data_IF_736773708914
#
_entry.id   IF_736773708914
#
_cell.length_a   1.000
_cell.length_b   1.000
_cell.length_c   1.000
_cell.angle_alpha   90.00
_cell.angle_beta   90.00
_cell.angle_gamma   90.00
#
_symmetry.space_group_name_H-M   'P 1'
#
loop_
_entity.id
_entity.type
_entity.pdbx_description
1 polymer ?
#
# COMPACT_ATOMS: atom_id res chain seq x y z
N UNK A 1 15.23 -7.46 1.63
CA UNK A 1 13.69 -6.04 2.15
C UNK A 1 13.43 -6.28 3.12
N UNK A 2 12.38 -6.81 3.56
CA UNK A 2 11.66 -7.28 4.61
C UNK A 2 12.42 -7.98 5.89
N UNK A 3 12.92 -9.15 5.08
CA UNK A 3 13.92 -10.22 5.90
C UNK A 3 14.82 -9.26 6.68
N UNK A 4 16.00 -8.73 5.60
CA UNK A 4 16.73 -7.47 5.94
C UNK A 4 16.62 -6.54 6.74
N UNK A 5 15.13 -6.06 7.09
CA UNK A 5 14.84 -5.20 8.32
C UNK A 5 14.73 -5.75 9.54
N UNK A 6 14.06 -6.79 9.24
CA UNK A 6 13.44 -8.03 10.76
C UNK A 6 15.02 -8.36 11.36
N UNK A 7 16.28 -8.16 10.40
CA UNK A 7 17.69 -8.64 10.82
C UNK A 7 18.34 -7.24 11.62
N UNK A 8 17.89 -6.74 11.01
CA UNK A 8 18.46 -5.29 11.36
C UNK A 8 18.27 -4.60 13.02
N UNK A 9 16.79 -5.35 13.08
CA UNK A 9 15.99 -4.99 14.19
C UNK A 9 16.69 -6.08 15.64
N UNK A 10 16.61 -7.17 15.04
CA UNK A 10 17.20 -8.53 15.89
C UNK A 10 18.85 -7.85 16.38
N UNK A 11 19.16 -7.55 15.74
CA UNK A 11 21.00 -6.80 16.14
C UNK A 11 20.84 -5.93 16.48
N UNK A 12 19.86 -4.64 16.67
CA UNK A 12 19.86 -3.54 17.36
C UNK A 12 19.10 -4.18 18.99
N UNK A 13 18.52 -4.96 19.25
CA UNK A 13 18.01 -5.45 19.94
C UNK A 13 18.97 -6.24 21.12
N UNK A 14 19.91 -7.10 20.45
CA UNK A 14 21.38 -7.90 20.74
C UNK A 14 22.51 -6.49 21.26
N UNK A 15 22.21 -5.59 20.53
CA UNK A 15 23.35 -4.82 20.98
C UNK A 15 23.17 -3.52 22.17
N UNK A 16 21.25 -3.58 22.26
CA UNK A 16 20.79 -2.90 23.75
C UNK A 16 20.65 -3.66 25.09
N UNK A 17 21.05 -5.13 24.87
CA UNK A 17 21.13 -6.28 25.80
C UNK A 17 22.66 -6.32 26.32
N UNK A 18 23.35 -5.93 25.26
CA UNK A 18 24.98 -6.26 25.94
C UNK A 18 25.56 -4.68 25.85
N UNK A 19 25.77 -4.04 27.08
CA UNK A 19 26.56 -3.86 27.74
C UNK A 19 26.89 -2.25 27.40
N UNK A 20 26.21 -1.06 28.09
CA UNK A 20 27.23 -0.10 28.85
C UNK A 20 27.83 1.04 27.57
N UNK A 21 26.91 1.75 27.24
CA UNK A 21 27.29 3.15 27.05
C UNK A 21 26.61 4.40 26.87
N UNK A 22 26.81 4.66 28.05
CA UNK A 22 25.72 5.80 28.82
C UNK A 22 25.39 7.34 27.66
N UNK A 23 26.27 7.68 26.59
CA UNK A 23 26.29 8.43 25.78
C UNK A 23 25.78 7.95 24.55
N UNK A 24 25.68 6.78 24.32
CA UNK A 24 25.15 6.00 22.88
C UNK A 24 23.82 5.38 23.17
N UNK A 25 22.88 5.74 23.50
CA UNK A 25 21.43 5.20 24.06
C UNK A 25 20.47 6.21 23.17
N UNK A 26 20.85 7.51 22.96
CA UNK A 26 20.13 8.38 22.63
C UNK A 26 20.13 8.42 21.32
N UNK A 27 21.07 8.15 20.56
CA UNK A 27 21.53 7.69 19.41
C UNK A 27 20.96 6.59 18.91
N UNK A 28 21.02 5.53 19.58
CA UNK A 28 20.02 4.06 19.37
C UNK A 28 18.84 4.41 19.33
N UNK A 29 18.46 5.33 20.33
CA UNK A 29 17.12 5.38 20.68
C UNK A 29 16.01 6.35 19.32
N UNK A 30 16.61 7.24 18.90
CA UNK A 30 16.66 8.26 17.55
C UNK A 30 16.60 7.47 16.22
N UNK A 31 17.45 6.27 16.30
CA UNK A 31 17.36 5.17 15.05
C UNK A 31 16.76 4.26 14.85
N UNK A 32 16.17 4.13 16.39
CA UNK A 32 15.25 2.73 16.62
C UNK A 32 13.84 3.42 15.82
N UNK A 33 13.44 4.64 16.66
CA UNK A 33 12.22 5.32 16.42
C UNK A 33 12.16 5.68 14.64
N UNK A 34 13.47 6.39 14.17
CA UNK A 34 13.42 6.23 12.33
C UNK A 34 12.65 5.21 11.52
N UNK A 35 13.73 4.04 12.22
CA UNK A 35 13.66 2.42 11.49
C UNK A 35 11.88 1.98 11.92
N UNK A 36 11.36 2.44 12.98
CA UNK A 36 10.45 1.91 12.97
C UNK A 36 8.80 2.97 12.55
N UNK A 37 9.41 3.95 12.07
CA UNK A 37 8.62 5.28 10.76
C UNK A 37 8.28 4.81 9.63
N UNK A 38 10.07 4.30 9.31
CA UNK A 38 9.80 3.69 7.75
C UNK A 38 9.09 3.00 7.38
N UNK A 39 9.33 1.55 8.74
CA UNK A 39 8.62 0.38 8.66
C UNK A 39 7.15 0.64 8.45
N UNK A 40 6.25 1.23 9.32
CA UNK A 40 4.92 1.54 9.17
C UNK A 40 4.91 2.36 7.85
N UNK A 41 5.48 3.34 7.23
CA UNK A 41 5.40 3.85 5.98
C UNK A 41 5.75 3.09 5.21
N UNK A 42 6.50 1.94 4.54
CA UNK A 42 6.71 1.28 4.06
C UNK A 42 5.67 0.09 3.74
N UNK A 43 5.32 -0.51 4.91
CA UNK A 43 3.64 -1.38 5.20
C UNK A 43 2.93 -0.73 4.57
N UNK A 44 2.63 0.52 5.41
CA UNK A 44 1.15 1.27 4.81
C UNK A 44 1.24 1.51 3.05
N UNK A 45 2.40 2.19 2.46
CA UNK A 45 2.13 2.33 1.42
C UNK A 45 2.23 1.00 0.27
N UNK A 46 2.99 -0.17 0.84
CA UNK A 46 2.69 -1.89 0.58
C UNK A 46 0.64 -1.99 0.14
N UNK A 47 0.53 -1.51 1.42
CA UNK A 47 -1.21 -1.59 1.39
C UNK A 47 -1.48 -0.99 0.32
N UNK A 48 -1.63 0.26 0.44
CA UNK A 48 -1.97 1.16 -0.50
C UNK A 48 -1.65 0.92 -2.26
N UNK A 49 -0.24 0.21 -2.87
CA UNK A 49 -0.27 0.18 -4.07
C UNK A 49 -0.83 -0.94 -4.26
N UNK A 50 -0.92 -2.28 -3.42
CA UNK A 50 -1.59 -3.41 -4.03
C UNK A 50 -3.20 -3.56 -4.06
N UNK A 51 -3.72 -2.35 -3.19
CA UNK A 51 -5.22 -2.05 -3.26
C UNK A 51 -5.25 -1.32 -4.51
N UNK A 52 -4.46 -0.52 -4.83
CA UNK A 52 -4.88 0.47 -5.90
C UNK A 52 -5.09 -0.74 -7.25
N UNK A 53 -3.81 -1.43 -7.24
CA UNK A 53 -3.83 -2.10 -8.52
C UNK A 53 -4.45 -2.86 -8.89
N UNK A 54 -5.77 -3.24 -7.89
CA UNK A 54 -6.46 -4.60 -7.87
C UNK A 54 -7.57 -3.74 -8.29
N UNK A 55 -7.77 -2.15 -7.54
CA UNK A 55 -9.07 -1.55 -8.39
C UNK A 55 -9.03 -1.00 -9.82
N UNK A 56 -7.86 -0.72 -9.93
CA UNK A 56 -7.37 0.09 -11.11
C UNK A 56 -7.64 -1.08 -12.21
N UNK A 57 -7.09 -2.11 -12.00
CA UNK A 57 -7.56 -3.60 -13.06
C UNK A 57 -9.36 -3.91 -13.34
N UNK A 58 -9.81 -3.57 -12.32
CA UNK A 58 -11.16 -3.87 -12.61
C UNK A 58 -12.10 -2.59 -13.27
N UNK A 59 -11.77 -1.70 -12.47
CA UNK A 59 -12.44 -0.42 -13.71
C UNK A 59 -11.58 0.02 -14.83
N UNK A 60 -10.86 -0.12 -15.20
CA UNK A 60 -10.06 -0.45 -16.58
C UNK A 60 -11.11 -1.16 -17.67
N UNK A 61 -11.25 -2.78 -16.78
CA UNK A 61 -12.39 -4.03 -17.82
C UNK A 61 -13.83 -3.79 -17.55
N UNK A 62 -14.10 -2.95 -16.53
CA UNK A 62 -15.49 -3.06 -16.50
C UNK A 62 -16.07 -2.10 -16.60
N UNK A 63 -17.63 -1.59 -16.87
CA UNK A 63 -17.86 -0.21 -16.35
C UNK A 63 -18.95 -0.19 -14.88
N UNK A 64 -18.52 0.59 -14.33
CA UNK A 64 -18.76 1.06 -12.92
C UNK A 64 -19.69 2.01 -12.59
N UNK A 65 -20.69 2.09 -11.32
CA UNK A 65 -21.29 3.42 -11.29
C UNK A 65 -19.86 4.65 -10.94
N UNK A 66 -21.00 5.75 -11.65
CA UNK A 66 -20.12 6.89 -11.90
C UNK A 66 -19.55 7.38 -10.51
N UNK A 67 -20.07 7.73 -9.23
CA UNK A 67 -19.80 7.42 -7.55
C UNK A 67 -18.96 7.22 -8.10
N UNK A 68 -18.37 5.67 -8.28
CA UNK A 68 -17.37 4.93 -7.75
C UNK A 68 -16.45 5.17 -8.34
N UNK A 69 -16.41 5.49 -10.29
CA UNK A 69 -15.55 6.16 -10.44
C UNK A 69 -15.19 7.21 -10.18
N UNK A 70 -15.77 8.47 -9.72
CA UNK A 70 -14.96 9.43 -8.91
C UNK A 70 -14.47 9.27 -8.03
N UNK A 71 -15.19 8.53 -6.75
CA UNK A 71 -14.47 8.26 -5.41
C UNK A 71 -12.84 7.49 -5.98
N UNK A 72 -12.59 6.70 -7.13
CA UNK A 72 -11.54 5.89 -7.93
C UNK A 72 -10.53 7.27 -8.12
N UNK A 73 -11.12 7.45 -9.23
CA UNK A 73 -10.42 8.85 -10.03
C UNK A 73 -9.81 9.99 -9.06
N UNK A 74 -10.20 10.21 -7.71
CA UNK A 74 -9.75 11.21 -6.77
C UNK A 74 -8.10 10.55 -6.35
N UNK A 75 -9.06 9.18 -5.57
CA UNK A 75 -7.41 8.38 -5.06
C UNK A 75 -6.43 8.37 -6.05
N UNK A 76 -6.86 7.97 -7.17
CA UNK A 76 -5.46 7.17 -8.21
C UNK A 76 -4.86 9.17 -8.69
N UNK A 77 -5.33 10.40 -8.73
CA UNK A 77 -4.98 11.44 -8.84
C UNK A 77 -3.78 11.15 -7.87
N UNK A 78 -3.97 11.82 -6.02
CA UNK A 78 -3.29 11.63 -5.20
C UNK A 78 -2.47 10.41 -5.51
N UNK A 79 -2.55 9.27 -5.54
CA UNK A 79 -1.93 8.32 -5.38
C UNK A 79 -0.53 8.73 -6.24
N UNK A 80 -0.86 8.59 -7.44
CA UNK A 80 0.33 8.99 -8.96
C UNK A 80 1.02 10.22 -8.54
N UNK A 81 0.48 11.02 -7.79
CA UNK A 81 0.82 12.23 -7.60
C UNK A 81 2.13 12.31 -6.69
N UNK A 82 1.93 11.35 -5.71
CA UNK A 82 2.92 10.49 -4.99
C UNK A 82 4.11 9.73 -5.18
N UNK A 83 3.49 8.85 -6.19
CA UNK A 83 4.54 7.90 -7.20
C UNK A 83 5.68 8.96 -7.76
N UNK A 84 4.85 9.61 -8.43
CA UNK A 84 5.75 10.72 -9.12
C UNK A 84 6.92 11.24 -8.38
N UNK A 85 6.52 11.83 -7.31
CA UNK A 85 7.47 12.27 -6.04
C UNK A 85 8.39 12.06 -5.70
N UNK A 86 8.24 10.16 -5.65
CA UNK A 86 8.74 9.61 -5.27
C UNK A 86 9.91 8.95 -5.61
N UNK A 87 9.51 8.63 -7.23
CA UNK A 87 10.17 8.87 -8.36
C UNK A 87 11.69 9.41 -8.22
N UNK A 88 11.34 10.61 -8.41
CA UNK A 88 11.62 12.24 -8.43
C UNK A 88 12.99 12.09 -7.40
N UNK A 89 12.79 11.14 -5.95
CA UNK A 89 13.73 11.47 -5.17
C UNK A 89 13.92 9.82 -5.06
N UNK A 90 14.79 9.17 -5.34
CA UNK A 90 15.40 7.81 -5.29
C UNK A 90 16.09 7.46 -4.00
N UNK A 91 16.01 8.44 -3.40
CA UNK A 91 15.86 8.08 -1.52
C UNK A 91 14.99 8.14 -1.00
N UNK A 92 14.69 6.47 -0.89
CA UNK A 92 13.20 5.69 -0.58
C UNK A 92 13.21 6.30 1.08
N UNK A 93 14.49 6.49 1.99
CA UNK A 93 14.42 6.89 2.95
C UNK A 93 13.83 8.40 3.62
N UNK A 94 14.64 9.12 2.69
CA UNK A 94 14.36 10.53 2.85
C UNK A 94 12.98 11.05 2.70
N UNK A 95 12.33 10.21 1.88
CA UNK A 95 10.67 9.95 1.18
C UNK A 95 9.53 9.79 2.66
N UNK A 96 10.02 8.80 2.90
CA UNK A 96 9.34 7.84 4.16
C UNK A 96 9.88 9.03 5.38
N UNK A 97 10.89 9.52 5.53
CA UNK A 97 11.05 10.54 7.20
C UNK A 97 10.34 11.98 6.35
N UNK A 98 9.12 12.18 5.40
CA UNK A 98 8.30 13.73 5.35
C UNK A 98 7.26 13.28 6.40
N UNK A 99 6.94 14.00 7.30
CA UNK A 99 6.05 14.17 8.18
C UNK A 99 4.59 13.40 7.81
N UNK A 100 4.53 14.03 6.84
CA UNK A 100 2.87 13.84 6.12
C UNK A 100 2.88 12.87 5.15
N UNK A 101 3.90 11.47 4.84
CA UNK A 101 3.57 10.50 4.07
C UNK A 101 2.86 9.77 4.83
N UNK A 102 3.21 9.31 6.20
CA UNK A 102 2.44 8.42 6.86
C UNK A 102 0.59 8.62 6.76
N UNK A 103 0.55 9.54 7.67
CA UNK A 103 -1.60 10.27 7.44
C UNK A 103 -1.48 10.33 5.56
N UNK A 104 -0.40 10.52 5.04
CA UNK A 104 -1.55 10.99 3.79
C UNK A 104 -1.74 9.36 2.88
N UNK A 105 -0.94 8.14 3.11
CA UNK A 105 -0.95 7.00 2.92
C UNK A 105 -2.15 6.28 3.71
N UNK A 106 -2.36 6.52 4.42
CA UNK A 106 -3.85 6.24 5.81
C UNK A 106 -4.67 6.74 5.00
N UNK A 107 -4.58 7.93 4.98
CA UNK A 107 -6.12 8.43 4.04
C UNK A 107 -6.52 7.67 2.59
N UNK A 108 -5.19 7.90 1.42
CA UNK A 108 -5.30 6.79 0.65
C UNK A 108 -5.79 5.40 0.83
N UNK A 109 -5.32 5.03 2.15
CA UNK A 109 -5.98 3.43 1.91
C UNK A 109 -7.37 3.91 2.59
N UNK A 110 -7.72 4.31 3.35
CA UNK A 110 -9.19 4.58 3.84
C UNK A 110 -9.98 4.94 2.58
N UNK A 111 -9.84 5.94 1.49
CA UNK A 111 -10.49 6.00 0.21
C UNK A 111 -10.48 4.88 -0.72
N UNK A 112 -9.15 4.48 -0.91
CA UNK A 112 -9.47 2.89 -1.84
C UNK A 112 -10.46 2.00 -1.00
N UNK A 113 -10.17 1.61 0.55
CA UNK A 113 -10.87 1.05 1.16
C UNK A 113 -12.71 0.94 0.59
N UNK A 114 -13.12 2.09 0.96
CA UNK A 114 -14.22 2.68 0.65
C UNK A 114 -14.67 1.89 -0.78
N UNK A 115 -13.82 2.64 -1.57
CA UNK A 115 -14.13 2.04 -3.30
C UNK A 115 -14.00 0.73 -3.60
N UNK A 116 -13.37 -0.22 -3.16
CA UNK A 116 -13.57 -1.36 -3.08
C UNK A 116 -14.66 -2.05 -2.48
N UNK A 117 -15.10 -1.37 -1.00
CA UNK A 117 -16.12 -2.22 -0.67
C UNK A 117 -17.62 -1.61 -1.39
N UNK A 118 -17.62 -0.70 -2.20
CA UNK A 118 -18.58 0.06 -3.05
C UNK A 118 -18.40 -0.91 -4.32
N UNK A 119 -17.09 -1.14 -5.11
CA UNK A 119 -17.26 -2.23 -6.37
C UNK A 119 -17.93 -3.86 -5.67
N UNK A 120 -17.31 -4.14 -4.35
CA UNK A 120 -17.63 -5.44 -4.18
C UNK A 120 -19.30 -5.34 -3.80
N UNK A 121 -20.00 -4.66 -3.20
CA UNK A 121 -21.59 -4.59 -3.57
C UNK A 121 -21.79 -4.09 -5.22
N UNK A 122 -21.86 -3.56 -5.59
CA UNK A 122 -22.04 -3.13 -7.28
C UNK A 122 -22.01 -4.65 -8.03
N UNK A 123 -20.75 -5.83 -7.77
CA UNK A 123 -20.56 -6.98 -8.95
C UNK A 123 -21.48 -8.00 -7.59
N UNK A 124 -21.64 -8.12 -6.70
CA UNK A 124 -22.68 -8.68 -6.16
C UNK A 124 -24.39 -8.82 -6.42
N UNK A 125 -24.28 -7.36 -6.26
CA UNK A 125 -25.94 -6.97 -7.19
C UNK A 125 -25.79 -7.52 -8.38
N UNK A 126 -25.12 -7.22 -9.30
CA UNK A 126 -24.95 -7.94 -10.72
C UNK A 126 -24.86 -9.61 -11.15
N UNK A 127 -24.17 -10.28 -10.18
CA UNK A 127 -24.48 -11.54 -9.90
C UNK A 127 -25.62 -12.24 -9.49
N UNK A 128 -26.29 -11.23 -8.79
CA UNK A 128 -27.74 -11.56 -7.86
C UNK A 128 -28.65 -11.55 -9.64
N UNK A 129 -28.06 -10.29 -10.53
CA UNK A 129 -29.44 -10.39 -11.60
C UNK A 129 -28.88 -11.17 -12.88
N UNK A 130 -28.07 -12.61 -12.46
CA UNK A 130 -27.88 -13.24 -13.77
C UNK A 130 -26.62 -12.27 -15.04
N UNK A 131 -26.12 -10.86 -14.65
CA UNK A 131 -25.16 -10.33 -15.39
C UNK A 131 -24.32 -10.49 -15.66
N UNK A 132 -23.55 -11.10 -14.15
CA UNK A 132 -22.24 -11.67 -14.51
C UNK A 132 -21.97 -13.03 -14.46
N UNK A 133 -21.81 -13.96 -15.17
CA UNK A 133 -21.66 -15.20 -14.99
C UNK A 133 -20.73 -15.93 -15.70
N UNK A 134 -19.66 -14.81 -15.75
CA UNK A 134 -18.28 -15.34 -16.97
C UNK A 134 -17.20 -15.04 -15.84
N UNK A 135 -17.28 -14.75 -14.67
CA UNK A 135 -15.85 -14.60 -13.74
C UNK A 135 -16.31 -15.69 -13.08
N UNK A 136 -15.25 -16.71 -12.67
CA UNK A 136 -15.09 -17.52 -11.45
C UNK A 136 -15.13 -16.81 -10.11
N UNK A 137 -16.07 -17.32 -9.61
CA UNK A 137 -16.36 -16.74 -7.93
C UNK A 137 -14.80 -16.91 -7.26
N UNK A 138 -14.46 -17.58 -8.00
CA UNK A 138 -12.64 -17.22 -7.06
C UNK A 138 -11.96 -16.78 -7.88
N UNK A 139 -11.58 -15.82 -8.89
CA UNK A 139 -10.85 -14.91 -9.63
C UNK A 139 -11.56 -14.07 -9.17
N UNK A 140 -12.49 -13.36 -8.99
CA UNK A 140 -12.99 -12.55 -8.62
C UNK A 140 -12.98 -11.96 -6.71
N UNK A 141 -12.96 -12.87 -6.30
CA UNK A 141 -12.74 -13.28 -4.82
C UNK A 141 -11.08 -13.17 -4.92
N UNK A 142 -10.41 -13.99 -4.98
CA UNK A 142 -9.24 -13.65 -5.37
C UNK A 142 -8.40 -12.51 -5.28
N UNK A 143 -9.05 -11.73 -6.58
CA UNK A 143 -8.37 -10.67 -6.60
C UNK A 143 -9.05 -9.38 -5.58
N UNK A 144 -10.18 -9.86 -5.38
CA UNK A 144 -10.69 -8.58 -3.86
C UNK A 144 -10.20 -8.95 -2.49
N UNK A 145 -10.07 -10.40 -2.21
CA UNK A 145 -9.65 -11.10 -0.79
C UNK A 145 -8.28 -11.43 -0.84
N UNK A 146 -7.00 -12.14 -1.39
CA UNK A 146 -6.22 -12.21 -0.83
C UNK A 146 -4.74 -11.40 -1.63
N UNK A 147 -4.43 -11.18 -0.61
CA UNK A 147 -2.86 -9.96 -1.49
C UNK A 147 -1.83 -10.53 -2.47
N UNK A 148 -2.21 -11.69 -2.80
CA UNK A 148 -1.51 -12.25 -4.07
C UNK A 148 -2.07 -11.78 -5.28
N UNK A 149 -1.84 -11.26 -6.15
CA UNK A 149 -1.29 -11.00 -7.79
C UNK A 149 0.09 -10.31 -7.14
N UNK A 150 0.48 -11.88 -7.81
CA UNK A 150 2.64 -12.32 -7.81
C UNK A 150 2.82 -11.89 -9.59
N UNK A 151 2.10 -10.68 -9.89
CA UNK A 151 2.79 -10.18 -11.34
C UNK A 151 3.70 -8.86 -10.93
N UNK A 152 4.88 -9.58 -11.09
CA UNK A 152 5.75 -8.36 -12.15
C UNK A 152 5.55 -6.92 -11.92
N UNK A 153 5.59 -6.35 -10.63
CA UNK A 153 5.46 -4.63 -10.14
C UNK A 153 6.52 -3.52 -11.04
N UNK A 154 7.09 -4.43 -11.87
CA UNK A 154 7.90 -3.68 -12.82
C UNK A 154 7.42 -3.00 -14.53
N UNK A 155 6.14 -4.02 -14.60
CA UNK A 155 6.10 -3.92 -15.77
C UNK A 155 4.87 -2.52 -16.37
N UNK A 156 4.03 -2.83 -14.84
CA UNK A 156 2.99 -1.67 -15.08
C UNK A 156 3.25 -0.08 -14.37
N UNK A 157 4.19 0.25 -14.02
CA UNK A 157 4.85 1.47 -13.89
C UNK A 157 6.11 2.60 -14.91
N UNK A 158 6.50 1.78 -16.20
CA UNK A 158 6.74 2.19 -17.33
C UNK A 158 6.84 2.12 -18.34
N UNK A 159 5.15 2.37 -18.68
CA UNK A 159 4.73 2.50 -20.08
C UNK A 159 3.49 3.71 -19.56
#
# INVERSE_FOLDING_TARGET
MFVEMEDHQINLEILQTNQSAGSFLDEIAKWQSTLQHIEAVLKQWNCVQLLWIKIDYLITRIQFDSQINFIYSKADKDFRTLMISVQNNNNVLKCCQKKNILPMLKYLNKQLTKCQESLRKQLFNETKQGRLVFLTDIQLFDLLTSGYIHLNINLVLFN
#
